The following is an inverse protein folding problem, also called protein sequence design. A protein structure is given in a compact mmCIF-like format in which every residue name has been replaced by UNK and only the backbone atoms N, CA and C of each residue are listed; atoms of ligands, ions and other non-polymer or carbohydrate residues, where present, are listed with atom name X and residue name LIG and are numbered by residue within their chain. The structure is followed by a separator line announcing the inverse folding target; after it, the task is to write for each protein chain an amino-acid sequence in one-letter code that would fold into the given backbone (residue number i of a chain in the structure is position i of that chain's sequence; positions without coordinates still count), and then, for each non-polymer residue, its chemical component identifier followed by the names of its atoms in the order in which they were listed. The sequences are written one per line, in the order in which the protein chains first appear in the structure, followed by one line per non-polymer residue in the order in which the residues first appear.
data_IF_177520946253
#
_entry.id   IF_177520946253
#
_cell.length_a   1.000
_cell.length_b   1.000
_cell.length_c   1.000
_cell.angle_alpha   90.00
_cell.angle_beta   90.00
_cell.angle_gamma   90.00
#
_symmetry.space_group_name_H-M   'P 1'
#
loop_
_entity.id
_entity.type
_entity.pdbx_description
1 polymer ?
#
# COMPACT_ATOMS: atom_id res chain seq x y z
N UNK A 1 9.34 -30.78 -20.76
CA UNK A 1 9.45 -30.88 -19.18
C UNK A 1 9.34 -29.96 -18.68
N UNK A 2 8.20 -29.21 -17.57
CA UNK A 2 8.01 -28.86 -16.68
C UNK A 2 8.37 -27.19 -16.42
N UNK A 3 7.73 -26.36 -16.65
CA UNK A 3 6.65 -25.19 -15.73
C UNK A 3 7.72 -24.12 -15.00
N UNK A 4 8.58 -23.05 -15.70
CA UNK A 4 8.47 -21.79 -14.73
C UNK A 4 6.57 -21.27 -14.19
N UNK A 5 6.02 -21.81 -14.87
CA UNK A 5 4.39 -20.66 -14.68
C UNK A 5 3.65 -20.37 -14.02
N UNK A 6 4.57 -20.84 -12.11
CA UNK A 6 3.84 -20.80 -10.96
C UNK A 6 4.59 -19.94 -9.98
N UNK A 7 5.28 -18.57 -10.66
CA UNK A 7 4.96 -17.29 -9.52
C UNK A 7 4.28 -16.42 -10.32
N UNK A 8 3.52 -16.18 -9.68
CA UNK A 8 2.35 -15.13 -10.05
C UNK A 8 3.06 -13.81 -9.71
N UNK A 9 3.89 -13.44 -10.88
CA UNK A 9 4.39 -12.23 -11.14
C UNK A 9 3.50 -11.02 -10.37
N UNK A 10 3.00 -10.99 -9.19
CA UNK A 10 1.51 -9.87 -9.01
C UNK A 10 2.22 -8.46 -8.53
N UNK A 11 3.41 -8.10 -9.40
CA UNK A 11 3.95 -6.36 -9.37
C UNK A 11 4.63 -6.53 -10.60
N UNK A 12 3.57 -6.45 -11.70
CA UNK A 12 4.11 -5.20 -12.73
C UNK A 12 4.25 -3.87 -12.48
N UNK A 13 5.58 -3.84 -12.31
CA UNK A 13 5.76 -2.15 -12.02
C UNK A 13 4.88 -0.78 -12.38
N UNK A 14 3.92 -0.69 -13.48
CA UNK A 14 3.48 -0.33 -13.94
C UNK A 14 1.96 0.40 -13.05
N UNK A 15 1.83 -1.13 -12.60
CA UNK A 15 0.21 -1.33 -11.34
C UNK A 15 0.83 -0.76 -10.15
N UNK A 16 2.21 -1.49 -9.73
CA UNK A 16 3.03 -0.72 -8.83
C UNK A 16 2.81 0.84 -8.91
N UNK A 17 2.76 1.76 -9.21
CA UNK A 17 3.19 3.17 -9.43
C UNK A 17 1.66 3.68 -8.94
N UNK A 18 0.70 3.23 -9.55
CA UNK A 18 -0.80 4.01 -9.56
C UNK A 18 -1.19 3.61 -8.02
N UNK A 19 -0.94 2.15 -8.13
CA UNK A 19 -1.57 1.80 -6.49
C UNK A 19 -1.16 2.40 -5.24
N UNK A 20 0.63 3.53 -5.49
CA UNK A 20 1.14 3.73 -4.69
C UNK A 20 0.50 5.43 -4.46
N UNK A 21 0.53 6.17 -5.81
CA UNK A 21 0.08 6.98 -5.87
C UNK A 21 -1.74 7.62 -4.86
N UNK A 22 -2.38 6.43 -5.49
CA UNK A 22 -3.67 6.17 -4.38
C UNK A 22 -3.55 6.01 -3.11
N UNK A 23 -2.53 5.04 -2.80
CA UNK A 23 -2.28 4.66 -1.24
C UNK A 23 -1.98 6.49 -0.74
N UNK A 24 -0.89 7.01 -1.35
CA UNK A 24 -0.60 8.13 -0.55
C UNK A 24 -1.44 9.81 -0.90
N UNK A 25 -2.34 9.56 -2.02
CA UNK A 25 -3.20 11.16 -2.16
C UNK A 25 -4.58 10.98 -1.96
N UNK A 26 -4.74 9.48 -2.49
CA UNK A 26 -6.26 9.55 -1.95
C UNK A 26 -5.94 8.69 -0.53
N UNK A 27 -5.81 8.12 -0.01
CA UNK A 27 -5.86 7.06 0.96
C UNK A 27 -5.56 7.72 2.23
N UNK A 28 -3.84 8.00 2.00
CA UNK A 28 -3.57 8.76 3.12
C UNK A 28 -3.92 10.15 3.62
N UNK A 29 -3.99 10.93 2.16
CA UNK A 29 -3.54 12.68 1.98
C UNK A 29 -2.65 13.19 2.60
N UNK A 30 -2.78 14.43 2.83
CA UNK A 30 -1.64 15.30 3.38
C UNK A 30 -1.57 14.98 4.70
N UNK A 31 -2.73 14.87 5.64
CA UNK A 31 -2.57 14.75 6.88
C UNK A 31 -2.14 13.52 7.23
N UNK A 32 -2.55 12.35 6.77
CA UNK A 32 -1.82 11.24 7.18
C UNK A 32 -0.50 10.97 6.88
N UNK A 33 0.24 11.66 5.77
CA UNK A 33 1.24 11.63 5.76
C UNK A 33 2.13 11.98 6.37
N UNK A 34 1.34 13.20 7.28
CA UNK A 34 1.69 14.39 8.25
C UNK A 34 1.88 13.81 9.28
N UNK A 35 0.79 13.10 9.81
CA UNK A 35 1.27 12.09 11.25
C UNK A 35 1.87 11.20 10.88
N UNK A 36 2.08 10.51 10.21
CA UNK A 36 2.92 9.36 10.19
C UNK A 36 4.19 10.14 9.70
N UNK A 37 4.96 10.83 9.43
CA UNK A 37 6.11 11.40 9.86
C UNK A 37 6.45 12.00 11.35
N UNK A 38 5.22 12.41 11.98
CA UNK A 38 5.35 12.71 13.51
C UNK A 38 5.76 11.50 14.14
N UNK A 39 4.39 10.96 14.09
CA UNK A 39 4.75 8.58 14.29
C UNK A 39 6.41 8.68 14.41
N UNK A 40 6.83 8.93 13.17
CA UNK A 40 7.82 8.31 12.72
C UNK A 40 9.34 9.06 13.28
N UNK A 41 8.84 10.49 13.28
CA UNK A 41 9.76 11.23 14.12
C UNK A 41 9.62 10.63 15.58
N UNK A 42 9.15 10.50 16.20
CA UNK A 42 8.78 10.62 18.11
C UNK A 42 9.15 8.67 18.55
N UNK A 43 7.99 7.61 17.43
CA UNK A 43 8.29 6.31 18.02
C UNK A 43 9.28 5.22 16.94
N UNK A 44 10.27 6.22 16.45
CA UNK A 44 11.42 5.79 15.75
C UNK A 44 11.08 5.13 14.56
N UNK A 45 12.08 4.82 13.50
CA UNK A 45 11.80 3.70 12.01
C UNK A 45 11.27 2.54 12.74
N UNK A 46 11.04 1.78 13.43
CA UNK A 46 11.00 0.64 13.10
C UNK A 46 9.04 0.66 13.17
N UNK A 47 8.73 0.95 14.18
CA UNK A 47 7.37 1.74 14.51
C UNK A 47 6.66 2.20 13.64
N UNK A 48 7.42 3.21 13.03
CA UNK A 48 7.26 4.35 11.66
C UNK A 48 6.56 2.87 10.19
N UNK A 49 7.56 1.93 9.95
CA UNK A 49 7.60 0.78 9.09
C UNK A 49 6.43 0.21 9.44
N UNK A 50 6.09 -0.82 10.23
CA UNK A 50 5.60 -1.33 10.32
C UNK A 50 4.07 -0.56 10.57
N UNK A 51 3.98 0.77 10.93
CA UNK A 51 2.28 1.49 10.48
C UNK A 51 1.91 1.17 8.81
N UNK A 52 3.63 1.73 8.42
CA UNK A 52 3.30 2.05 7.05
C UNK A 52 2.92 0.67 6.19
N UNK A 53 3.35 -0.15 6.37
CA UNK A 53 2.74 -1.85 6.11
C UNK A 53 1.69 -1.97 6.08
N UNK A 54 0.92 -2.15 7.52
CA UNK A 54 0.19 -2.50 8.22
C UNK A 54 -1.28 -1.63 7.42
N UNK A 55 -0.93 -0.40 6.92
CA UNK A 55 -1.77 0.59 6.31
C UNK A 55 -1.98 0.25 4.97
N UNK A 56 -1.02 0.04 4.54
CA UNK A 56 -0.16 -0.04 3.12
C UNK A 56 -2.21 -1.96 2.83
N UNK A 57 -1.42 -2.74 3.75
CA UNK A 57 -2.40 -4.10 3.41
C UNK A 57 -3.78 -3.63 3.95
N UNK A 58 -3.99 -2.70 4.64
CA UNK A 58 -4.99 -2.37 4.42
C UNK A 58 -6.12 -2.00 3.27
N UNK A 59 -5.29 -0.45 2.74
CA UNK A 59 -5.46 -0.34 1.29
C UNK A 59 -5.71 -1.38 0.54
N UNK A 60 -4.92 -2.77 0.22
CA UNK A 60 -5.57 -3.57 -0.78
C UNK A 60 -6.43 -4.30 -0.08
N UNK A 61 -6.52 -3.98 1.38
CA UNK A 61 -7.95 -5.13 1.59
C UNK A 61 -9.34 -4.29 1.06
N UNK A 62 -9.45 -3.09 1.13
CA UNK A 62 -10.24 -2.12 0.62
C UNK A 62 -10.21 -1.91 -0.87
N UNK A 63 -9.14 -2.31 -1.78
CA UNK A 63 -9.42 -2.01 -3.07
C UNK A 63 -10.36 -3.25 -3.82
N UNK A 64 -10.27 -4.49 -3.39
CA UNK A 64 -10.39 -5.78 -3.21
C UNK A 64 -12.04 -6.19 -2.95
N UNK A 65 -12.38 -4.91 -2.15
CA UNK A 65 -13.56 -5.02 -1.88
C UNK A 65 -14.82 -4.07 -2.54
N UNK A 66 -14.40 -3.32 -3.93
CA UNK A 66 -15.43 -2.56 -4.58
C UNK A 66 -15.42 -3.87 -5.79
N UNK A 67 -16.50 -4.43 -5.95
CA UNK A 67 -17.37 -4.81 -7.05
C UNK A 67 -18.05 -3.49 -7.41
N UNK A 68 -17.70 -2.92 -8.63
CA UNK A 68 -18.49 -2.50 -9.54
C UNK A 68 -19.61 -2.39 -9.60
N UNK A 69 -20.20 -2.26 -9.14
CA UNK A 69 -22.01 -1.80 -9.28
C UNK A 69 -22.23 -1.59 -10.77
N UNK A 70 -23.00 -2.13 -11.22
CA UNK A 70 -23.10 -1.59 -13.01
C UNK A 70 -24.25 -0.32 -13.34
#
# INVERSE_FOLDING_TARGET
SLLPFLVPNKYTIQESSNNIRKFVYDYLHRDGVFVLRMVSAHAGIIFGTDLILELWRTFYGIEKKVPKSN
#
